data_IF_278415376894
#
_entry.id   IF_278415376894
#
_cell.length_a   1.000
_cell.length_b   1.000
_cell.length_c   1.000
_cell.angle_alpha   90.00
_cell.angle_beta   90.00
_cell.angle_gamma   90.00
#
_symmetry.space_group_name_H-M   'P 1'
#
loop_
_entity.id
_entity.type
_entity.pdbx_description
1 polymer ?
#
# COMPACT_ATOMS: atom_id res chain seq x y z
N UNK A 1 48.21 -49.95 -29.88
CA UNK A 1 47.03 -50.63 -28.21
C UNK A 1 46.68 -49.44 -28.06
N UNK A 2 48.14 -48.20 -27.94
CA UNK A 2 47.57 -46.87 -26.76
C UNK A 2 46.20 -46.35 -26.84
N UNK A 3 45.70 -46.37 -28.25
CA UNK A 3 44.61 -45.42 -28.50
C UNK A 3 43.41 -45.73 -27.81
N UNK A 4 42.93 -46.95 -27.68
CA UNK A 4 41.86 -47.75 -26.54
C UNK A 4 41.79 -47.29 -25.05
N UNK A 5 43.42 -46.85 -24.51
CA UNK A 5 43.48 -46.81 -22.76
C UNK A 5 43.03 -45.03 -23.25
N UNK A 6 43.27 -44.40 -23.35
CA UNK A 6 43.01 -43.47 -23.91
C UNK A 6 41.56 -42.15 -24.33
N UNK A 7 41.27 -42.79 -24.89
CA UNK A 7 39.70 -42.43 -25.18
C UNK A 7 38.66 -43.31 -23.88
N UNK A 8 38.91 -44.27 -23.35
CA UNK A 8 38.24 -44.70 -21.82
C UNK A 8 38.45 -43.50 -20.57
N UNK A 9 39.76 -43.14 -20.57
CA UNK A 9 40.14 -42.28 -19.65
C UNK A 9 39.39 -40.78 -19.66
N UNK A 10 39.40 -40.22 -21.44
CA UNK A 10 38.49 -38.93 -21.46
C UNK A 10 37.22 -39.32 -21.15
N UNK A 11 36.52 -40.65 -21.53
CA UNK A 11 34.86 -40.62 -21.42
C UNK A 11 34.40 -40.57 -19.46
N UNK A 12 35.31 -41.19 -18.89
CA UNK A 12 34.99 -41.18 -17.32
C UNK A 12 35.11 -40.08 -16.87
N UNK A 13 36.34 -38.85 -17.48
CA UNK A 13 36.41 -38.20 -17.01
C UNK A 13 35.15 -36.97 -17.57
N UNK A 14 34.67 -37.03 -18.64
CA UNK A 14 33.53 -36.01 -19.15
C UNK A 14 32.30 -36.39 -18.43
N UNK A 15 31.93 -37.73 -17.98
CA UNK A 15 30.71 -38.28 -17.28
C UNK A 15 30.64 -37.89 -15.68
N UNK A 16 31.80 -37.50 -15.21
CA UNK A 16 32.26 -37.50 -13.69
C UNK A 16 32.01 -35.58 -13.68
N UNK A 17 32.38 -35.12 -14.67
CA UNK A 17 32.02 -33.20 -14.77
C UNK A 17 30.40 -33.36 -15.09
N UNK A 18 29.87 -33.97 -16.23
CA UNK A 18 28.07 -33.80 -16.16
C UNK A 18 27.65 -34.44 -14.72
N UNK A 19 28.05 -35.00 -14.01
CA UNK A 19 27.12 -35.83 -13.20
C UNK A 19 27.76 -34.33 -11.59
N UNK A 20 28.47 -33.95 -11.55
CA UNK A 20 28.72 -32.77 -10.51
C UNK A 20 28.09 -31.73 -11.14
N UNK A 21 28.04 -30.88 -12.13
CA UNK A 21 26.95 -29.95 -12.95
C UNK A 21 25.82 -30.05 -12.82
N UNK A 22 24.89 -31.09 -12.88
CA UNK A 22 23.61 -31.72 -12.55
C UNK A 22 23.39 -31.80 -10.89
N UNK A 23 24.56 -32.39 -10.15
CA UNK A 23 23.96 -32.41 -8.65
C UNK A 23 24.21 -30.72 -8.40
N UNK A 24 24.88 -29.53 -8.33
CA UNK A 24 24.87 -28.46 -8.27
C UNK A 24 23.92 -27.94 -9.02
N UNK A 25 23.29 -28.23 -10.09
CA UNK A 25 21.83 -27.76 -10.59
C UNK A 25 20.65 -27.93 -9.48
N UNK A 26 20.98 -29.35 -9.46
CA UNK A 26 19.50 -29.73 -8.70
C UNK A 26 19.59 -29.50 -7.25
N UNK A 27 20.73 -28.61 -6.37
CA UNK A 27 20.80 -28.25 -4.91
C UNK A 27 20.57 -26.93 -5.60
N UNK A 28 20.83 -25.68 -6.60
CA UNK A 28 20.29 -24.52 -6.75
C UNK A 28 19.17 -24.77 -6.69
N UNK A 29 18.11 -25.15 -7.62
CA UNK A 29 17.04 -25.51 -7.82
C UNK A 29 15.63 -26.01 -6.73
N UNK A 30 16.62 -27.10 -5.54
CA UNK A 30 16.22 -27.38 -4.37
C UNK A 30 15.75 -25.82 -3.48
N UNK A 31 17.36 -25.45 -3.12
CA UNK A 31 17.22 -24.19 -2.15
C UNK A 31 16.06 -22.77 -2.87
N UNK A 32 16.17 -22.36 -4.40
CA UNK A 32 15.32 -21.40 -4.79
C UNK A 32 13.79 -22.45 -4.31
N UNK A 33 13.32 -23.38 -4.70
CA UNK A 33 12.14 -23.68 -4.67
C UNK A 33 11.98 -23.58 -3.40
N UNK A 34 12.27 -23.53 -2.30
CA UNK A 34 12.56 -23.68 -0.86
C UNK A 34 12.15 -22.14 -0.05
N UNK A 35 12.90 -21.72 -1.03
CA UNK A 35 12.90 -20.17 -0.52
C UNK A 35 11.48 -19.44 -1.36
N UNK A 36 11.22 -19.66 -2.54
CA UNK A 36 10.11 -19.59 -2.93
C UNK A 36 8.59 -20.00 -2.20
N UNK A 37 8.70 -21.29 -1.94
CA UNK A 37 7.77 -21.93 -1.12
C UNK A 37 7.57 -20.71 0.35
N UNK A 38 8.88 -20.71 1.05
CA UNK A 38 8.87 -19.94 2.65
C UNK A 38 8.27 -18.74 2.05
N UNK A 39 8.60 -17.86 0.74
CA UNK A 39 8.30 -16.36 0.56
C UNK A 39 6.65 -16.49 0.42
N UNK A 40 6.37 -17.57 -0.58
CA UNK A 40 4.89 -17.81 -0.98
C UNK A 40 4.08 -18.17 0.49
N UNK A 41 4.39 -18.98 1.56
CA UNK A 41 3.67 -19.08 2.50
C UNK A 41 3.97 -17.77 3.80
N UNK A 42 4.87 -17.20 3.92
CA UNK A 42 4.65 -15.69 4.93
C UNK A 42 3.99 -14.43 4.21
N UNK A 43 4.24 -14.60 2.39
CA UNK A 43 3.15 -13.70 1.69
C UNK A 43 1.47 -14.54 1.63
N UNK A 44 1.22 -15.63 1.56
CA UNK A 44 -0.39 -15.91 1.79
C UNK A 44 -0.85 -15.45 3.52
N UNK A 45 0.36 -16.08 4.52
CA UNK A 45 -0.24 -15.63 5.88
C UNK A 45 -0.49 -13.92 5.50
N UNK A 46 0.44 -12.74 4.44
CA UNK A 46 0.25 -11.71 4.49
C UNK A 46 -1.26 -11.39 3.79
N UNK A 47 -1.74 -12.01 2.96
CA UNK A 47 -2.61 -12.20 1.62
C UNK A 47 -3.88 -12.32 2.21
N UNK A 48 -3.99 -13.25 3.52
CA UNK A 48 -5.40 -13.98 4.13
C UNK A 48 -5.41 -12.47 4.99
N UNK A 49 -4.61 -11.21 4.87
CA UNK A 49 -4.86 -9.95 5.99
C UNK A 49 -5.40 -9.13 4.36
N UNK A 50 -4.45 -9.11 3.47
CA UNK A 50 -5.06 -7.91 2.28
C UNK A 50 -5.09 -8.33 1.66
N UNK A 51 -5.95 -7.37 1.15
CA UNK A 51 -7.66 -7.12 0.25
C UNK A 51 -7.26 -7.44 -1.14
N UNK A 52 -8.32 -6.84 -2.04
CA UNK A 52 -8.56 -7.69 -3.45
C UNK A 52 -7.56 -6.93 -4.29
N UNK A 53 -6.76 -5.75 -3.87
CA UNK A 53 -5.86 -5.15 -5.01
C UNK A 53 -4.41 -5.97 -5.06
N UNK A 54 -3.97 -6.37 -3.55
CA UNK A 54 -3.07 -7.54 -3.37
C UNK A 54 -3.06 -8.92 -4.10
N UNK A 55 -4.53 -9.07 -3.93
CA UNK A 55 -4.92 -10.28 -4.74
C UNK A 55 -4.36 -10.38 -6.11
N UNK A 56 -4.86 -9.28 -6.65
CA UNK A 56 -4.64 -8.71 -8.15
C UNK A 56 -3.27 -9.04 -8.71
N UNK A 57 -2.40 -7.84 -7.55
CA UNK A 57 -0.92 -7.54 -7.75
C UNK A 57 -0.29 -9.19 -8.00
N UNK A 58 -0.86 -10.25 -6.81
CA UNK A 58 -0.37 -11.67 -6.77
C UNK A 58 -0.97 -12.01 -7.79
N UNK A 59 -1.73 -11.90 -8.53
CA UNK A 59 -2.83 -13.35 -9.01
C UNK A 59 -1.65 -13.03 -10.56
N UNK A 60 -1.15 -11.35 -10.84
CA UNK A 60 -0.69 -11.03 -11.97
C UNK A 60 1.11 -11.42 -12.22
N UNK A 61 1.60 -11.18 -10.68
CA UNK A 61 2.75 -11.98 -10.40
C UNK A 61 2.69 -13.43 -10.45
N UNK A 62 1.89 -14.26 -9.63
CA UNK A 62 1.58 -15.80 -10.41
C UNK A 62 1.40 -16.15 -11.68
N UNK A 63 0.74 -15.64 -12.57
CA UNK A 63 0.45 -15.43 -14.10
C UNK A 63 2.10 -15.05 -14.97
N UNK A 64 2.92 -14.18 -14.47
CA UNK A 64 4.08 -14.06 -14.99
C UNK A 64 4.75 -15.07 -14.17
N UNK A 65 5.04 -15.54 -13.46
CA UNK A 65 5.70 -17.08 -12.71
C UNK A 65 5.25 -18.38 -13.91
N UNK A 66 3.79 -18.28 -13.95
CA UNK A 66 3.42 -19.40 -14.23
C UNK A 66 3.91 -19.35 -16.05
N UNK A 67 3.85 -18.01 -16.59
CA UNK A 67 4.62 -17.84 -18.03
C UNK A 67 5.84 -18.36 -18.18
N UNK A 68 6.85 -17.83 -17.14
CA UNK A 68 8.61 -18.30 -17.45
C UNK A 68 8.73 -19.54 -17.23
N UNK A 69 7.37 -19.89 -16.26
CA UNK A 69 7.94 -21.88 -15.87
C UNK A 69 7.47 -22.51 -17.57
N UNK A 70 6.48 -22.00 -18.24
CA UNK A 70 6.13 -22.96 -18.79
C UNK A 70 7.01 -22.24 -20.24
N UNK A 71 7.85 -21.00 -19.97
CA UNK A 71 8.72 -20.68 -21.16
C UNK A 71 9.81 -21.81 -21.17
N UNK A 72 10.15 -22.03 -20.11
CA UNK A 72 11.30 -22.90 -19.69
C UNK A 72 11.02 -24.14 -19.84
N UNK A 73 9.89 -24.80 -19.47
CA UNK A 73 9.40 -26.28 -19.53
C UNK A 73 9.37 -26.67 -21.44
N UNK A 74 8.59 -25.51 -22.48
CA UNK A 74 8.90 -25.79 -23.84
C UNK A 74 10.32 -25.61 -24.47
N UNK A 75 11.19 -24.73 -24.22
CA UNK A 75 12.61 -24.70 -24.16
C UNK A 75 13.34 -26.32 -24.32
N UNK A 76 13.12 -26.92 -23.16
CA UNK A 76 13.45 -27.95 -22.86
C UNK A 76 13.04 -29.22 -23.66
N UNK A 77 11.68 -28.97 -23.78
CA UNK A 77 10.72 -30.15 -24.89
C UNK A 77 11.30 -29.95 -26.27
N UNK A 78 11.63 -28.57 -26.69
CA UNK A 78 12.15 -28.20 -28.31
C UNK A 78 13.29 -28.77 -27.90
N UNK A 79 13.87 -28.95 -26.86
CA UNK A 79 15.69 -29.40 -27.13
C UNK A 79 15.31 -30.57 -27.35
N UNK A 80 14.53 -31.50 -26.58
CA UNK A 80 15.02 -32.70 -26.49
C UNK A 80 14.25 -33.72 -27.79
N UNK A 81 13.22 -32.98 -28.41
CA UNK A 81 12.50 -33.59 -29.58
C UNK A 81 13.13 -33.51 -30.79
N UNK A 82 13.83 -32.26 -31.34
CA UNK A 82 13.93 -31.70 -32.43
C UNK A 82 15.38 -32.65 -33.00
N UNK A 83 15.57 -34.11 -32.77
CA UNK A 83 16.94 -34.89 -33.37
C UNK A 83 15.71 -35.79 -34.05
N UNK A 84 15.17 -35.45 -34.80
CA UNK A 84 14.20 -36.04 -36.20
C UNK A 84 15.36 -35.58 -37.20
N UNK A 85 15.20 -37.20 -38.11
CA UNK A 85 15.93 -37.08 -39.37
C UNK A 85 15.33 -36.40 -40.21
N UNK A 86 16.21 -35.55 -40.65
CA UNK A 86 15.29 -34.42 -41.93
C UNK A 86 16.13 -34.58 -42.91
N UNK A 87 16.15 -34.55 -44.52
CA UNK A 87 16.96 -34.53 -45.27
C UNK A 87 17.94 -33.54 -45.44
N UNK A 88 19.29 -33.49 -45.43
CA UNK A 88 20.04 -32.23 -45.32
C UNK A 88 19.83 -31.07 -46.01
N UNK A 89 18.89 -30.62 -46.84
CA UNK A 89 18.71 -29.57 -47.63
C UNK A 89 17.58 -29.16 -47.05
N UNK A 90 16.50 -29.70 -46.86
CA UNK A 90 15.34 -28.97 -45.96
C UNK A 90 15.87 -28.76 -44.59
N UNK A 91 17.27 -28.86 -44.05
CA UNK A 91 17.45 -29.03 -42.57
C UNK A 91 18.40 -27.76 -42.53
N UNK A 92 18.79 -27.22 -43.83
CA UNK A 92 19.40 -26.22 -43.94
C UNK A 92 18.52 -25.09 -43.98
N UNK A 93 17.52 -25.08 -44.88
CA UNK A 93 16.08 -23.84 -44.80
C UNK A 93 15.36 -23.81 -43.10
N UNK A 94 14.92 -25.07 -42.59
CA UNK A 94 14.25 -24.85 -41.44
C UNK A 94 14.95 -24.29 -40.57
N UNK A 95 16.95 -24.76 -40.24
CA UNK A 95 16.98 -24.19 -39.33
C UNK A 95 17.88 -22.67 -39.00
N UNK A 96 17.61 -22.19 -40.51
CA UNK A 96 17.92 -20.70 -41.25
C UNK A 96 16.31 -20.14 -40.36
N UNK A 97 15.10 -20.74 -40.50
CA UNK A 97 14.17 -19.98 -40.23
C UNK A 97 13.75 -20.11 -38.76
N UNK A 98 14.30 -21.23 -38.13
CA UNK A 98 13.92 -21.51 -36.47
C UNK A 98 15.24 -20.31 -35.68
N UNK A 99 16.53 -19.94 -36.23
CA UNK A 99 16.92 -19.26 -36.09
C UNK A 99 16.69 -17.85 -35.91
N UNK A 100 16.03 -17.30 -37.25
CA UNK A 100 15.16 -16.23 -36.88
C UNK A 100 14.10 -15.94 -35.98
N UNK A 101 13.23 -17.27 -36.19
CA UNK A 101 12.02 -17.43 -35.31
C UNK A 101 12.76 -16.99 -33.79
N UNK A 102 14.01 -17.85 -33.47
CA UNK A 102 14.74 -17.54 -32.01
C UNK A 102 14.37 -16.37 -31.87
N UNK A 103 15.61 -15.80 -32.59
CA UNK A 103 16.21 -14.32 -32.65
C UNK A 103 14.79 -13.03 -32.33
N UNK A 104 14.04 -13.29 -33.37
CA UNK A 104 12.90 -12.40 -33.24
C UNK A 104 11.56 -12.77 -31.88
N UNK A 105 11.74 -14.21 -31.23
CA UNK A 105 10.99 -14.41 -30.09
C UNK A 105 12.26 -14.01 -28.72
N UNK A 106 13.39 -13.91 -28.79
CA UNK A 106 14.43 -13.57 -28.19
C UNK A 106 14.59 -12.07 -27.89
N UNK A 107 14.30 -11.35 -28.62
CA UNK A 107 13.88 -9.90 -29.18
C UNK A 107 12.33 -9.11 -28.37
N UNK A 108 11.76 -10.33 -28.96
CA UNK A 108 9.86 -9.88 -27.96
C UNK A 108 10.34 -9.37 -26.70
N UNK A 109 10.77 -10.78 -26.33
CA UNK A 109 10.78 -11.26 -25.21
C UNK A 109 11.35 -9.93 -24.26
N UNK A 110 12.83 -9.62 -25.09
CA UNK A 110 13.49 -8.42 -24.27
C UNK A 110 12.61 -7.45 -24.13
N UNK A 111 11.86 -7.02 -25.59
CA UNK A 111 10.71 -5.59 -25.04
C UNK A 111 9.42 -5.74 -24.06
N UNK A 112 9.42 -6.96 -23.86
CA UNK A 112 8.24 -6.84 -22.92
C UNK A 112 8.73 -6.72 -21.48
N UNK A 113 10.35 -7.42 -20.89
CA UNK A 113 10.45 -7.41 -20.00
C UNK A 113 10.98 -5.93 -19.76
N UNK A 114 11.19 -5.19 -20.63
CA UNK A 114 11.71 -3.73 -20.48
C UNK A 114 10.29 -2.70 -20.78
N UNK A 115 9.71 -3.36 -21.19
CA UNK A 115 7.88 -2.46 -21.05
C UNK A 115 7.24 -2.63 -19.21
N UNK A 116 7.66 -3.90 -19.05
CA UNK A 116 7.40 -3.92 -17.79
C UNK A 116 8.11 -3.51 -16.69
N UNK A 117 9.18 -3.72 -17.04
CA UNK A 117 10.16 -2.95 -15.76
C UNK A 117 9.75 -1.59 -15.84
N UNK A 118 9.59 -1.04 -17.40
CA UNK A 118 9.42 0.85 -17.16
C UNK A 118 7.97 1.01 -16.38
N UNK A 119 7.20 0.49 -16.46
CA UNK A 119 5.66 0.57 -15.88
C UNK A 119 5.76 0.47 -14.70
N UNK A 120 6.66 -0.66 -13.85
CA UNK A 120 7.05 -1.09 -12.87
C UNK A 120 7.73 0.10 -11.90
N UNK A 121 8.77 0.61 -12.63
CA UNK A 121 9.33 2.01 -12.24
C UNK A 121 8.71 2.86 -12.30
N UNK A 122 8.19 3.26 -13.21
CA UNK A 122 6.66 4.30 -12.96
C UNK A 122 5.73 4.14 -11.99
N UNK A 123 5.33 3.10 -11.57
CA UNK A 123 4.26 2.67 -10.39
C UNK A 123 5.13 2.97 -9.36
N UNK A 124 6.61 2.71 -9.07
CA UNK A 124 6.98 2.42 -8.25
C UNK A 124 7.14 4.41 -7.85
N UNK A 125 7.81 5.17 -8.49
CA UNK A 125 8.16 6.21 -8.47
C UNK A 125 6.95 6.94 -8.36
N UNK A 126 5.83 6.81 -9.14
CA UNK A 126 4.18 7.48 -8.58
C UNK A 126 4.45 6.84 -6.67
N UNK A 127 4.52 5.94 -6.12
CA UNK A 127 4.51 5.80 -4.94
C UNK A 127 5.24 6.56 -4.06
N UNK A 128 6.57 6.61 -4.50
CA UNK A 128 7.70 7.26 -3.84
C UNK A 128 7.17 8.67 -3.82
N UNK A 129 7.04 9.11 -4.66
CA UNK A 129 6.54 10.25 -5.17
C UNK A 129 5.66 11.03 -4.00
N UNK A 130 4.57 10.00 -3.92
CA UNK A 130 3.06 10.54 -3.03
C UNK A 130 3.87 10.31 -1.49
N UNK A 131 5.13 9.34 -1.46
CA UNK A 131 5.28 9.27 -0.13
C UNK A 131 6.20 9.72 0.12
N UNK A 132 7.25 10.71 -0.64
CA UNK A 132 7.67 11.79 -0.18
C UNK A 132 6.92 12.93 0.38
N UNK A 133 5.70 13.67 -0.41
CA UNK A 133 5.07 14.44 -0.40
C UNK A 133 4.39 14.47 0.82
N UNK A 134 3.69 13.41 1.28
CA UNK A 134 3.53 13.07 2.39
C UNK A 134 4.53 13.12 3.70
N UNK A 135 5.51 12.67 3.51
CA UNK A 135 7.01 12.94 4.81
C UNK A 135 7.19 14.24 4.93
N UNK A 136 6.96 15.44 4.01
CA UNK A 136 6.88 16.73 3.17
C UNK A 136 5.64 17.36 4.63
N UNK A 137 4.65 17.26 4.16
CA UNK A 137 3.40 17.66 4.80
C UNK A 137 3.27 17.33 6.28
N UNK A 138 3.65 16.12 6.44
CA UNK A 138 4.08 16.36 8.02
C UNK A 138 4.74 16.48 8.74
N UNK A 139 6.38 16.85 8.26
CA UNK A 139 6.68 18.00 8.86
C UNK A 139 6.50 19.57 8.97
N UNK A 140 5.49 19.72 8.24
CA UNK A 140 5.21 21.46 7.87
C UNK A 140 3.81 21.19 8.86
N UNK A 141 3.53 19.96 9.40
CA UNK A 141 2.88 20.13 10.65
C UNK A 141 2.72 21.36 11.46
N UNK A 142 2.01 22.43 12.14
CA UNK A 142 2.12 23.52 13.02
C UNK A 142 2.52 22.90 14.32
N UNK A 143 2.01 21.38 14.56
CA UNK A 143 1.79 20.55 15.73
C UNK A 143 3.40 20.17 16.61
N UNK A 144 4.36 20.34 15.47
CA UNK A 144 6.06 20.20 15.48
C UNK A 144 6.80 20.92 16.16
N UNK A 145 6.57 21.88 17.02
CA UNK A 145 7.17 22.63 17.78
C UNK A 145 7.94 22.12 18.99
N UNK A 146 7.20 21.05 19.44
CA UNK A 146 7.47 19.89 20.49
C UNK A 146 8.48 18.95 20.46
N UNK A 147 8.52 18.51 19.30
CA UNK A 147 9.64 17.61 18.99
C UNK A 147 10.89 17.83 18.16
N UNK A 148 11.88 17.18 18.67
CA UNK A 148 13.30 17.46 17.85
C UNK A 148 12.92 17.11 16.42
N UNK A 149 12.71 18.23 15.38
CA UNK A 149 12.46 17.76 14.15
C UNK A 149 13.73 17.95 13.65
N UNK A 150 15.38 18.06 14.27
CA UNK A 150 16.47 17.35 13.89
C UNK A 150 16.21 15.74 13.67
N UNK A 151 15.68 14.78 15.09
CA UNK A 151 15.51 13.46 15.52
C UNK A 151 14.66 13.17 14.29
N UNK A 152 13.54 13.74 14.17
CA UNK A 152 12.58 12.96 13.06
C UNK A 152 13.03 13.27 11.53
N UNK A 153 13.48 14.56 11.18
CA UNK A 153 14.51 14.79 9.77
C UNK A 153 15.43 13.54 9.61
N UNK A 154 16.19 13.05 10.44
CA UNK A 154 17.05 11.87 10.73
C UNK A 154 17.16 10.38 10.39
N UNK A 155 15.63 10.70 11.16
CA UNK A 155 15.20 9.39 11.02
C UNK A 155 14.26 8.95 9.67
N UNK A 156 13.53 10.07 9.24
CA UNK A 156 12.93 10.06 7.68
C UNK A 156 13.67 9.98 6.53
N UNK A 157 14.99 10.91 6.80
CA UNK A 157 16.43 10.66 6.25
C UNK A 157 16.90 9.79 6.01
N UNK A 158 17.00 8.79 6.89
CA UNK A 158 17.73 7.27 7.42
C UNK A 158 16.83 6.35 6.43
N UNK A 159 15.36 6.06 7.09
CA UNK A 159 14.62 5.09 6.24
C UNK A 159 14.41 5.36 5.78
N UNK A 160 13.61 6.66 4.70
CA UNK A 160 13.83 6.55 3.47
C UNK A 160 14.56 6.84 2.15
N UNK A 161 15.60 7.30 2.25
CA UNK A 161 17.14 7.69 1.57
C UNK A 161 17.83 6.87 1.90
N UNK A 162 18.56 6.63 2.89
CA UNK A 162 19.69 5.81 3.15
C UNK A 162 19.81 4.03 3.40
N UNK A 163 18.22 3.75 3.72
CA UNK A 163 18.07 2.54 3.93
C UNK A 163 17.75 1.98 2.36
N UNK A 164 17.04 2.56 1.59
CA UNK A 164 17.10 2.14 -0.04
C UNK A 164 18.45 2.41 -0.76
N UNK A 165 19.08 3.27 -0.70
CA UNK A 165 20.59 3.27 -1.59
C UNK A 165 21.35 2.47 -1.13
N UNK A 166 21.61 2.15 0.28
CA UNK A 166 22.27 1.10 0.54
C UNK A 166 21.76 -0.27 0.00
N UNK A 167 20.42 -0.66 0.37
CA UNK A 167 19.64 -1.90 -0.78
C UNK A 167 20.13 -1.98 -1.95
N UNK A 168 20.09 -0.50 -2.99
CA UNK A 168 20.32 -0.69 -3.81
C UNK A 168 22.13 -1.17 -4.75
N UNK A 169 22.69 -0.53 -3.54
CA UNK A 169 23.69 -0.68 -3.75
C UNK A 169 24.31 -2.13 -3.37
N UNK A 170 23.72 -2.61 -2.53
CA UNK A 170 24.29 -4.18 -2.37
C UNK A 170 23.55 -4.96 -3.19
N UNK A 171 22.62 -4.60 -4.16
CA UNK A 171 21.49 -5.29 -5.43
C UNK A 171 22.77 -4.82 -6.47
N UNK A 172 23.01 -3.88 -7.27
CA UNK A 172 23.99 -3.48 -8.31
C UNK A 172 24.68 -4.44 -8.12
N UNK A 173 25.26 -4.68 -6.60
CA UNK A 173 27.08 -5.62 -7.02
C UNK A 173 26.50 -6.64 -7.25
N UNK A 174 25.21 -7.36 -7.06
CA UNK A 174 25.09 -8.73 -6.85
C UNK A 174 24.60 -8.59 -8.71
N UNK A 175 23.69 -7.59 -9.01
CA UNK A 175 23.19 -7.74 -10.63
C UNK A 175 23.99 -7.74 -11.57
N UNK A 176 25.40 -6.75 -11.69
CA UNK A 176 26.82 -7.27 -12.41
C UNK A 176 27.59 -8.40 -12.21
N UNK A 177 27.10 -9.43 -10.95
CA UNK A 177 27.39 -10.72 -11.44
C UNK A 177 26.36 -12.00 -12.23
N UNK A 178 24.99 -11.32 -11.94
CA UNK A 178 24.36 -11.90 -12.46
C UNK A 178 23.68 -11.43 -13.58
N UNK A 179 23.87 -10.65 -14.69
CA UNK A 179 23.26 -10.04 -15.56
C UNK A 179 22.01 -11.08 -16.08
N UNK A 180 21.88 -12.10 -15.91
CA UNK A 180 20.45 -12.74 -16.90
C UNK A 180 19.44 -12.64 -15.75
N UNK A 181 19.67 -12.57 -14.33
CA UNK A 181 18.40 -12.37 -13.93
C UNK A 181 18.04 -10.85 -13.31
N UNK A 182 18.75 -9.82 -13.74
CA UNK A 182 18.50 -8.44 -14.10
C UNK A 182 17.39 -7.92 -13.21
N UNK A 183 16.23 -8.45 -14.42
CA UNK A 183 15.14 -7.80 -13.94
C UNK A 183 13.86 -8.71 -12.58
N UNK A 184 13.79 -9.57 -12.88
CA UNK A 184 13.51 -10.21 -11.23
C UNK A 184 14.14 -9.22 -9.99
N UNK A 185 15.69 -9.37 -10.33
CA UNK A 185 16.18 -8.57 -8.79
C UNK A 185 16.09 -7.21 -8.60
N UNK A 186 15.84 -6.51 -10.07
CA UNK A 186 15.48 -4.96 -10.11
C UNK A 186 14.01 -5.10 -9.09
N UNK A 187 12.84 -5.74 -9.29
CA UNK A 187 11.65 -6.50 -9.06
C UNK A 187 11.76 -6.53 -7.65
N UNK A 188 12.69 -7.00 -6.97
CA UNK A 188 12.96 -7.75 -5.73
C UNK A 188 13.24 -6.02 -5.04
N UNK A 189 14.17 -6.00 -5.29
CA UNK A 189 14.77 -4.26 -4.88
C UNK A 189 13.55 -3.16 -4.57
N UNK A 190 12.81 -3.24 -5.79
CA UNK A 190 12.01 -2.17 -5.60
C UNK A 190 10.65 -2.32 -4.98
N UNK A 191 9.81 -3.70 -4.60
CA UNK A 191 9.50 -4.11 -3.69
C UNK A 191 9.81 -4.01 -2.49
N UNK A 192 11.03 -4.19 -1.99
CA UNK A 192 11.48 -4.31 -0.64
C UNK A 192 11.79 -2.66 -0.40
N UNK A 193 12.16 -1.95 -1.05
CA UNK A 193 12.42 -0.49 -0.95
C UNK A 193 10.61 0.05 -0.73
N UNK A 194 9.53 0.11 -1.66
CA UNK A 194 8.33 0.03 -0.99
C UNK A 194 7.97 -0.21 0.14
N UNK A 195 8.33 -2.15 0.66
CA UNK A 195 7.81 -2.30 1.79
C UNK A 195 8.38 -1.79 3.16
N UNK A 196 10.03 -1.15 3.08
CA UNK A 196 10.82 -0.88 4.06
C UNK A 196 9.73 0.69 4.46
N UNK A 197 9.60 1.67 2.89
CA UNK A 197 9.37 3.05 3.08
C UNK A 197 7.69 2.87 3.94
N UNK A 198 6.78 2.25 3.33
CA UNK A 198 5.64 2.18 3.99
C UNK A 198 5.56 1.98 5.23
N UNK A 199 6.55 0.62 5.63
CA UNK A 199 6.33 0.47 6.90
C UNK A 199 7.04 1.02 8.07
N UNK A 200 8.07 2.57 7.57
CA UNK A 200 8.88 3.34 7.95
C UNK A 200 7.41 4.39 8.31
N UNK A 201 7.11 4.96 7.43
CA UNK A 201 5.83 5.64 7.39
C UNK A 201 4.52 5.52 8.44
N UNK A 202 4.33 3.87 8.18
CA UNK A 202 3.22 3.61 9.58
C UNK A 202 4.06 3.59 11.12
N UNK A 203 4.98 3.16 11.07
CA UNK A 203 6.03 3.40 12.89
C UNK A 203 5.93 5.15 12.66
N UNK A 204 6.59 5.49 11.94
CA UNK A 204 6.48 6.98 12.18
C UNK A 204 5.06 7.81 12.49
N UNK A 205 4.20 7.19 11.61
CA UNK A 205 2.71 7.69 11.68
C UNK A 205 2.38 7.44 13.81
N UNK A 206 2.55 6.27 13.41
CA UNK A 206 1.73 5.81 14.93
C UNK A 206 2.51 6.35 16.12
N UNK A 207 4.28 6.91 15.96
CA UNK A 207 4.88 7.42 17.20
C UNK A 207 4.64 9.14 17.13
N UNK A 208 4.18 9.83 16.31
CA UNK A 208 3.77 10.80 15.63
C UNK A 208 2.66 11.01 16.49
N UNK A 209 1.94 9.89 16.40
CA UNK A 209 0.30 10.09 16.74
C UNK A 209 0.07 10.18 18.32
N UNK A 210 0.98 9.01 18.98
CA UNK A 210 1.28 9.07 20.34
C UNK A 210 1.64 10.41 20.74
N UNK A 211 2.87 10.98 20.45
CA UNK A 211 2.95 12.33 20.53
C UNK A 211 2.02 13.67 20.87
N UNK A 212 1.18 13.47 19.60
CA UNK A 212 0.13 14.26 19.14
C UNK A 212 -1.00 14.17 20.58
N UNK A 213 -1.28 13.22 20.52
CA UNK A 213 -2.18 12.36 22.14
C UNK A 213 -1.64 13.04 22.94
N UNK A 214 -0.74 12.80 23.54
CA UNK A 214 0.08 13.60 25.07
C UNK A 214 -0.17 15.15 25.07
N UNK A 215 0.48 15.55 23.97
CA UNK A 215 0.39 17.03 23.60
C UNK A 215 -1.39 17.31 24.19
N UNK A 216 -2.10 16.50 23.40
CA UNK A 216 -3.67 17.22 23.94
C UNK A 216 -3.58 16.98 24.88
N UNK A 217 -3.67 15.70 25.53
CA UNK A 217 -4.35 15.52 27.21
C UNK A 217 -3.96 16.69 27.68
N UNK A 218 -2.19 17.15 27.79
CA UNK A 218 -1.88 18.20 28.69
C UNK A 218 -2.51 19.60 28.42
N UNK A 219 -3.29 19.88 27.53
CA UNK A 219 -3.34 20.69 26.74
C UNK A 219 -5.02 21.12 27.62
N UNK A 220 -5.58 19.96 27.24
CA UNK A 220 -7.35 19.84 27.12
C UNK A 220 -8.07 19.12 27.83
N UNK A 221 -7.01 18.44 29.25
CA UNK A 221 -7.44 17.63 29.84
C UNK A 221 -7.82 16.09 29.17
N UNK A 222 -7.99 15.33 30.52
CA UNK A 222 -8.31 13.82 30.01
C UNK A 222 -10.03 13.31 30.45
N UNK A 223 -10.82 14.09 30.69
CA UNK A 223 -12.44 14.29 30.98
C UNK A 223 -12.97 14.17 29.89
N UNK A 224 -13.87 13.33 29.25
CA UNK A 224 -14.71 13.82 28.65
C UNK A 224 -15.63 14.48 28.85
N UNK A 225 -16.13 15.94 28.54
CA UNK A 225 -16.54 16.60 28.57
C UNK A 225 -17.61 17.62 27.46
N UNK A 226 -18.43 18.03 27.03
CA UNK A 226 -18.91 18.70 26.21
C UNK A 226 -17.95 19.68 25.22
N UNK A 227 -17.62 20.59 26.49
CA UNK A 227 -16.46 21.90 26.68
C UNK A 227 -15.42 21.32 26.32
N UNK A 228 -14.76 20.05 26.29
CA UNK A 228 -13.31 20.12 26.20
C UNK A 228 -13.01 18.96 24.88
N UNK A 229 -14.40 18.48 24.43
CA UNK A 229 -14.44 17.77 22.81
C UNK A 229 -14.60 19.16 21.81
N UNK A 230 -15.33 20.45 22.23
CA UNK A 230 -15.70 21.46 21.63
C UNK A 230 -14.50 22.15 21.19
N UNK A 231 -13.39 22.07 22.45
CA UNK A 231 -12.02 22.88 22.42
C UNK A 231 -11.06 21.48 21.83
N UNK A 232 -11.07 20.89 21.27
CA UNK A 232 -10.63 19.62 20.91
C UNK A 232 -10.99 19.98 19.20
N UNK A 233 -12.18 19.84 18.82
CA UNK A 233 -12.78 20.09 17.83
C UNK A 233 -12.25 21.85 17.26
N UNK A 234 -12.29 23.03 17.89
CA UNK A 234 -11.66 23.83 17.46
C UNK A 234 -10.51 23.94 17.11
N UNK A 235 -9.74 23.37 18.45
CA UNK A 235 -8.13 23.52 17.56
C UNK A 235 -7.69 22.08 16.48
N UNK A 236 -8.46 21.31 16.65
CA UNK A 236 -8.25 20.50 15.17
C UNK A 236 -8.56 21.34 13.64
N UNK A 237 -9.74 22.05 13.74
CA UNK A 237 -10.33 22.50 12.59
C UNK A 237 -9.08 24.29 12.25
N UNK A 238 -8.95 24.63 13.46
CA UNK A 238 -7.71 25.88 12.85
C UNK A 238 -6.47 25.03 12.04
N UNK A 239 -6.05 23.82 12.55
CA UNK A 239 -4.79 23.31 12.18
C UNK A 239 -4.92 22.25 10.96
N UNK A 240 -6.33 22.19 10.69
CA UNK A 240 -6.76 21.30 9.94
C UNK A 240 -6.40 21.69 8.51
N UNK A 241 -5.92 21.68 7.21
CA UNK A 241 -6.05 21.67 6.03
C UNK A 241 -6.48 21.60 5.10
N UNK A 242 -8.13 21.61 4.53
CA UNK A 242 -8.92 20.87 4.14
C UNK A 242 -8.42 21.21 2.65
N UNK A 243 -8.79 19.90 1.70
CA UNK A 243 -8.37 19.72 0.40
C UNK A 243 -9.18 19.89 -0.38
N UNK A 244 -10.50 20.62 -0.14
CA UNK A 244 -11.36 20.72 -1.24
C UNK A 244 -10.88 21.41 -2.53
N UNK A 245 -10.62 20.61 -3.58
CA UNK A 245 -10.63 21.54 -5.08
C UNK A 245 -8.97 21.53 -5.12
N UNK A 246 -8.25 21.14 -4.30
CA UNK A 246 -6.99 20.83 -4.48
C UNK A 246 -6.92 19.85 -4.68
N UNK A 247 -5.73 19.53 -6.00
CA UNK A 247 -5.23 18.39 -6.55
C UNK A 247 -4.60 17.45 -5.68
N UNK A 248 -4.27 17.36 -4.50
CA UNK A 248 -3.38 16.53 -3.11
C UNK A 248 -3.95 15.29 -2.89
N UNK A 249 -2.95 14.45 -2.98
CA UNK A 249 -3.40 13.08 -2.23
C UNK A 249 -3.90 13.41 -0.88
N UNK A 250 -5.26 12.78 -0.74
CA UNK A 250 -5.32 12.55 0.16
C UNK A 250 -4.88 11.49 1.53
N UNK A 251 -4.73 11.72 2.82
CA UNK A 251 -4.30 10.56 3.77
C UNK A 251 -5.01 9.06 3.74
N UNK A 252 -6.34 9.20 3.55
CA UNK A 252 -7.18 7.68 3.03
C UNK A 252 -6.76 7.41 1.89
N UNK A 253 -6.54 8.51 0.69
CA UNK A 253 -6.10 7.68 -0.42
C UNK A 253 -4.83 6.43 -0.41
N UNK A 254 -4.33 6.30 0.49
CA UNK A 254 -3.60 5.70 0.94
C UNK A 254 -3.71 4.02 1.58
N UNK A 255 -5.06 3.95 0.92
CA UNK A 255 -5.90 3.08 1.91
C UNK A 255 -6.42 2.02 0.56
N UNK A 256 -6.01 1.33 0.52
CA UNK A 256 -6.37 0.21 -0.64
C UNK A 256 -7.78 -0.15 -0.84
N UNK A 257 -8.72 0.13 -1.45
CA UNK A 257 -10.15 0.16 -1.83
C UNK A 257 -10.58 -1.11 -1.51
N UNK A 258 -11.38 -1.68 -0.58
CA UNK A 258 -12.28 -2.76 -0.01
C UNK A 258 -12.95 -2.61 0.62
N UNK A 259 -14.38 -3.00 0.44
CA UNK A 259 -15.56 -2.87 1.08
C UNK A 259 -15.79 -2.25 2.30
N UNK A 260 -15.86 -0.82 2.32
CA UNK A 260 -16.23 0.57 2.40
C UNK A 260 -15.94 0.59 4.24
N UNK A 261 -14.51 -0.47 4.89
CA UNK A 261 -14.37 -0.59 6.39
C UNK A 261 -12.95 -0.18 6.07
N UNK A 262 -12.54 1.01 7.03
CA UNK A 262 -11.11 1.15 7.16
C UNK A 262 -10.25 0.45 7.33
N UNK A 263 -9.71 -0.57 6.86
CA UNK A 263 -8.89 -1.71 7.09
C UNK A 263 -7.58 -1.16 6.84
N UNK A 264 -6.70 -0.55 6.62
CA UNK A 264 -5.69 -0.28 6.59
C UNK A 264 -4.83 0.76 6.33
N UNK A 265 -4.88 2.09 7.11
CA UNK A 265 -4.44 3.17 7.29
C UNK A 265 -4.60 3.40 8.94
N UNK A 266 -3.70 3.05 9.45
CA UNK A 266 -3.91 3.20 10.79
C UNK A 266 -4.45 4.84 11.13
N UNK A 267 -5.94 5.01 11.86
CA UNK A 267 -6.39 6.30 12.06
C UNK A 267 -5.54 7.43 12.55
N UNK A 268 -4.19 6.70 13.13
CA UNK A 268 -3.43 7.62 13.83
C UNK A 268 -2.54 8.52 12.74
N UNK A 269 -1.81 7.82 11.55
CA UNK A 269 -1.38 8.36 10.47
C UNK A 269 -2.25 9.74 9.91
N UNK A 270 -3.85 9.12 9.82
CA UNK A 270 -4.72 10.08 9.33
C UNK A 270 -4.69 11.41 10.35
N UNK A 271 -4.47 10.82 11.47
CA UNK A 271 -4.61 12.01 12.78
C UNK A 271 -3.49 12.75 12.95
N UNK A 272 -2.43 12.61 12.04
CA UNK A 272 -1.12 13.53 12.83
C UNK A 272 -0.70 14.17 10.66
N UNK A 273 -1.59 13.60 9.59
CA UNK A 273 -1.35 14.70 8.62
C UNK A 273 -2.27 15.76 8.56
N UNK A 274 -3.25 16.54 9.42
CA UNK A 274 -4.13 17.81 9.37
C UNK A 274 -4.47 18.20 8.51
N UNK A 275 -5.05 17.18 7.81
CA UNK A 275 -5.18 17.27 6.02
C UNK A 275 -6.27 16.47 5.42
N UNK A 276 -7.28 17.17 4.43
CA UNK A 276 -8.54 15.90 3.52
C UNK A 276 -9.13 16.88 3.53
N UNK A 277 -10.33 15.57 3.28
CA UNK A 277 -11.83 16.17 3.57
C UNK A 277 -12.43 16.20 4.65
N UNK A 278 -13.68 16.21 4.44
CA UNK A 278 -14.51 16.27 5.53
C UNK A 278 -14.51 14.68 6.16
N UNK A 279 -14.68 13.79 5.29
CA UNK A 279 -13.92 12.10 6.06
C UNK A 279 -13.09 12.31 7.02
N UNK A 280 -11.58 12.82 6.56
CA UNK A 280 -10.65 12.69 6.90
C UNK A 280 -10.43 13.29 8.33
N UNK A 281 -11.02 14.61 8.47
CA UNK A 281 -11.43 15.48 9.44
C UNK A 281 -12.15 14.78 10.51
N UNK A 282 -13.18 14.11 10.33
CA UNK A 282 -13.85 13.47 10.89
C UNK A 282 -13.29 12.35 11.79
N UNK A 283 -12.86 11.47 10.91
CA UNK A 283 -11.72 10.82 11.58
C UNK A 283 -10.73 11.27 12.08
N UNK A 284 -10.62 12.19 12.03
CA UNK A 284 -9.39 12.56 12.85
C UNK A 284 -10.05 12.95 14.63
N UNK A 285 -11.09 13.94 14.06
CA UNK A 285 -11.24 14.29 15.42
C UNK A 285 -12.21 13.48 16.42
N UNK A 286 -12.72 12.18 15.66
CA UNK A 286 -13.42 10.88 16.42
C UNK A 286 -12.12 10.16 16.92
N UNK A 287 -11.64 10.21 16.58
CA UNK A 287 -9.22 9.36 16.68
C UNK A 287 -9.34 10.22 17.94
N UNK A 288 -9.02 11.49 18.21
CA UNK A 288 -8.46 12.38 18.94
C UNK A 288 -9.70 12.53 20.38
N UNK A 289 -10.84 12.55 19.98
CA UNK A 289 -11.60 12.53 21.19
C UNK A 289 -12.05 11.00 22.27
N UNK A 290 -11.31 9.91 21.06
CA UNK A 290 -11.42 8.41 21.90
C UNK A 290 -9.85 8.66 22.59
N UNK A 291 -8.60 8.90 21.86
CA UNK A 291 -7.50 8.67 22.78
C UNK A 291 -6.94 9.63 23.52
N UNK A 292 -7.55 11.04 23.49
CA UNK A 292 -7.53 11.86 24.36
C UNK A 292 -8.24 12.18 25.73
N UNK A 293 -9.60 12.06 25.64
CA UNK A 293 -10.67 12.13 26.49
C UNK A 293 -11.14 11.13 26.95
N UNK A 294 -10.89 10.14 26.14
CA UNK A 294 -11.51 8.80 26.84
C UNK A 294 -13.13 8.49 25.99
N UNK A 295 -13.33 9.47 24.94
CA UNK A 295 -14.55 9.75 24.99
C UNK A 295 -15.58 8.18 24.10
N UNK A 296 -16.56 7.76 23.94
CA UNK A 296 -17.34 7.36 22.96
C UNK A 296 -17.67 8.24 21.93
N UNK A 297 -17.09 8.17 20.36
CA UNK A 297 -17.30 8.53 19.42
C UNK A 297 -17.53 8.22 17.97
N UNK A 298 -17.93 8.72 16.78
CA UNK A 298 -17.72 7.62 15.55
C UNK A 298 -18.14 8.93 14.41
N UNK A 299 -17.47 8.55 13.27
CA UNK A 299 -17.91 9.20 11.52
C UNK A 299 -19.74 8.99 11.69
N UNK A 300 -20.39 9.39 11.05
CA UNK A 300 -21.10 9.65 10.61
C UNK A 300 -20.79 10.07 9.18
N UNK A 301 -21.72 9.48 8.09
CA UNK A 301 -22.20 10.29 6.86
C UNK A 301 -23.43 10.28 6.31
N UNK A 302 -23.90 11.03 5.48
CA UNK A 302 -24.92 11.35 5.16
C UNK A 302 -24.87 10.22 3.47
N UNK A 303 -26.08 9.48 3.55
CA UNK A 303 -26.82 9.21 2.41
C UNK A 303 -26.84 9.47 1.39
N UNK A 304 -26.11 9.70 -0.10
CA UNK A 304 -26.48 10.11 -1.02
C UNK A 304 -26.15 11.65 -1.01
N UNK A 305 -25.62 12.14 -0.04
CA UNK A 305 -24.76 13.38 0.03
C UNK A 305 -23.49 13.41 0.65
N UNK A 306 -22.38 13.97 -0.54
CA UNK A 306 -21.12 13.55 -0.32
C UNK A 306 -20.32 14.44 1.07
N UNK A 307 -20.79 14.11 2.64
CA UNK A 307 -20.24 14.92 3.49
C UNK A 307 -20.01 13.96 4.63
N UNK A 308 -19.04 13.60 5.04
CA UNK A 308 -18.63 13.12 6.84
C UNK A 308 -18.74 13.92 7.72
N UNK A 309 -19.17 13.47 9.12
CA UNK A 309 -19.47 14.48 10.39
C UNK A 309 -19.02 13.83 11.55
N UNK A 310 -18.00 14.18 12.12
CA UNK A 310 -17.79 13.72 13.73
C UNK A 310 -18.98 14.34 14.89
N UNK A 311 -19.33 12.49 15.54
CA UNK A 311 -20.09 12.75 16.44
C UNK A 311 -19.36 12.07 17.86
N UNK A 312 -19.59 13.06 18.89
CA UNK A 312 -19.29 12.09 20.17
C UNK A 312 -20.54 12.02 21.22
N UNK A 313 -19.98 11.21 22.63
CA UNK A 313 -21.28 10.73 23.42
C UNK A 313 -20.62 11.26 24.72
N UNK A 314 -21.61 12.04 25.10
CA UNK A 314 -21.81 12.61 26.49
C UNK A 314 -22.94 12.26 27.56
N UNK A 315 -22.20 11.58 28.41
CA UNK A 315 -23.31 11.51 29.94
C UNK A 315 -24.87 10.87 28.74
N UNK A 316 -24.75 9.85 27.67
CA UNK A 316 -25.41 9.09 27.06
C UNK A 316 -26.15 10.01 25.94
N UNK A 317 -26.06 11.04 25.54
CA UNK A 317 -26.42 11.95 24.29
C UNK A 317 -25.25 12.15 23.31
N UNK A 318 -25.61 11.79 22.31
CA UNK A 318 -24.76 12.27 20.98
C UNK A 318 -24.69 13.37 20.22
N UNK A 319 -23.74 14.51 19.96
CA UNK A 319 -23.74 14.94 19.61
C UNK A 319 -22.72 15.47 18.33
N UNK A 320 -23.49 16.18 17.26
CA UNK A 320 -22.42 16.44 16.20
C UNK A 320 -21.61 17.29 16.39
N UNK A 321 -20.23 17.48 16.37
CA UNK A 321 -18.75 18.45 16.44
C UNK A 321 -17.99 18.89 14.58
N UNK A 322 -19.71 18.87 13.87
CA UNK A 322 -19.17 19.40 12.24
C UNK A 322 -18.60 21.06 12.05
N UNK A 323 -18.00 21.42 12.93
CA UNK A 323 -17.28 22.67 12.88
C UNK A 323 -17.06 23.31 11.62
N UNK A 324 -16.54 22.23 10.77
CA UNK A 324 -16.25 22.59 9.18
C UNK A 324 -17.27 23.10 8.63
N UNK A 325 -18.04 22.59 9.03
CA UNK A 325 -19.31 23.03 7.81
C UNK A 325 -20.37 22.87 8.44
N UNK A 326 -21.26 22.34 8.62
CA UNK A 326 -22.59 22.03 9.45
C UNK A 326 -23.00 22.85 10.76
N UNK A 327 -22.15 22.64 11.62
CA UNK A 327 -22.39 23.15 12.94
C UNK A 327 -21.09 23.65 13.64
N UNK A 328 -20.50 25.24 12.80
CA UNK A 328 -19.74 25.98 12.89
C UNK A 328 -19.90 26.68 14.24
N UNK A 329 -20.87 27.02 14.59
CA UNK A 329 -21.20 27.45 15.85
C UNK A 329 -21.00 26.96 17.33
N UNK A 330 -21.38 25.91 17.38
CA UNK A 330 -21.11 24.84 18.59
C UNK A 330 -21.65 23.72 18.32
N UNK A 331 -21.58 22.61 19.33
CA UNK A 331 -21.88 20.98 19.04
C UNK A 331 -23.58 21.09 18.79
N UNK A 332 -24.57 20.36 18.49
CA UNK A 332 -25.71 20.29 18.20
C UNK A 332 -25.99 18.75 18.39
N UNK A 333 -27.05 18.34 19.32
CA UNK A 333 -27.49 17.45 19.82
C UNK A 333 -27.99 16.70 18.75
N UNK A 334 -27.86 15.13 18.36
CA UNK A 334 -28.43 14.10 17.06
C UNK A 334 -29.58 14.38 17.10
N UNK A 335 -30.42 14.36 18.01
CA UNK A 335 -32.33 14.28 18.38
C UNK A 335 -32.16 15.59 17.56
N UNK A 336 -31.73 16.47 17.76
CA UNK A 336 -32.35 17.63 16.77
C UNK A 336 -31.17 18.57 15.82
N UNK A 337 -30.70 17.18 15.30
CA UNK A 337 -29.69 18.04 14.05
C UNK A 337 -30.93 17.98 12.98
N UNK A 338 -31.79 17.30 12.66
CA UNK A 338 -32.73 17.67 11.07
C UNK A 338 -33.24 19.25 11.55
N UNK A 339 -34.08 19.10 12.47
CA UNK A 339 -34.11 20.55 12.86
C UNK A 339 -33.16 21.83 13.01
N UNK A 340 -32.01 21.64 13.66
CA UNK A 340 -31.13 22.49 13.23
C UNK A 340 -30.91 22.55 11.78
N UNK A 341 -30.32 21.59 11.20
CA UNK A 341 -30.30 21.87 9.86
C UNK A 341 -31.27 22.57 8.46
N UNK A 342 -32.46 22.28 9.27
CA UNK A 342 -33.40 23.42 8.37
C UNK A 342 -33.63 24.38 8.87
N UNK A 343 -33.41 25.04 9.89
CA UNK A 343 -33.43 26.14 10.37
C UNK A 343 -32.17 26.98 10.00
N UNK A 344 -31.10 26.57 10.03
CA UNK A 344 -29.75 27.44 9.68
C UNK A 344 -29.30 27.69 8.24
N UNK A 345 -30.37 26.84 7.20
CA UNK A 345 -30.19 27.51 5.56
C UNK A 345 -29.46 25.98 5.36
N UNK A 346 -29.43 24.94 5.81
CA UNK A 346 -28.76 23.52 4.92
C UNK A 346 -29.70 23.37 4.21
N UNK A 347 -30.40 23.86 3.72
CA UNK A 347 -31.84 22.87 2.62
C UNK A 347 -31.45 22.48 1.98
N UNK A 348 -30.38 22.39 0.89
CA UNK A 348 -29.85 21.22 0.25
C UNK A 348 -29.75 20.25 0.95
N UNK A 349 -29.19 20.01 1.90
CA UNK A 349 -28.84 18.30 2.65
C UNK A 349 -30.32 17.91 2.91
N UNK A 350 -31.29 18.90 3.66
CA UNK A 350 -32.56 18.27 4.17
C UNK A 350 -33.13 17.91 2.71
N UNK A 351 -32.95 18.50 1.64
CA UNK A 351 -33.39 17.84 0.15
C UNK A 351 -33.00 16.55 -0.52
N UNK A 352 -31.41 16.49 0.04
CA UNK A 352 -30.71 15.56 -1.02
C UNK A 352 -30.53 14.20 -0.05
N UNK A 353 -30.25 14.76 1.15
CA UNK A 353 -29.56 13.75 1.91
C UNK A 353 -30.94 12.42 2.57
N UNK A 354 -30.59 11.17 2.06
CA UNK A 354 -31.68 10.52 2.57
C UNK A 354 -31.70 9.64 4.18
N UNK A 355 -30.99 9.88 4.90
CA UNK A 355 -30.15 9.53 6.06
C UNK A 355 -28.35 9.84 6.39
N UNK A 356 -28.47 9.10 7.00
CA UNK A 356 -27.80 9.08 8.21
C UNK A 356 -26.95 7.37 8.50
N UNK A 357 -25.40 7.14 8.14
CA UNK A 357 -24.99 5.92 8.70
C UNK A 357 -23.63 5.89 9.27
N UNK A 358 -23.34 5.50 10.49
CA UNK A 358 -22.55 4.87 11.16
C UNK A 358 -21.28 4.24 10.15
N UNK A 359 -19.79 5.35 9.79
CA UNK A 359 -19.33 4.51 8.82
C UNK A 359 -18.52 3.15 9.30
N UNK A 360 -18.50 2.95 10.76
CA UNK A 360 -17.67 2.16 10.93
C UNK A 360 -18.47 1.25 11.40
N UNK A 361 -19.75 0.84 11.50
CA UNK A 361 -20.82 0.05 12.14
C UNK A 361 -21.72 -0.46 10.56
N UNK A 362 -21.70 0.48 10.37
CA UNK A 362 -22.77 -0.16 8.81
C UNK A 362 -23.60 0.56 9.08
N UNK A 363 -24.33 0.73 10.73
CA UNK A 363 -25.65 1.12 11.11
C UNK A 363 -26.49 2.68 10.36
N UNK A 364 -27.77 2.18 9.79
CA UNK A 364 -28.67 3.52 9.93
C UNK A 364 -28.55 4.08 10.86
N UNK A 365 -28.46 5.29 11.60
CA UNK A 365 -28.31 6.31 12.54
C UNK A 365 -29.54 7.70 12.04
N UNK A 366 -30.20 7.44 11.15
CA UNK A 366 -31.16 8.65 10.92
C UNK A 366 -32.12 9.10 11.84
N UNK A 367 -32.69 8.13 12.33
CA UNK A 367 -33.66 8.04 13.12
C UNK A 367 -33.05 8.79 14.62
N UNK A 368 -31.98 8.84 15.12
CA UNK A 368 -31.03 8.96 16.08
C UNK A 368 -31.03 10.81 15.57
N UNK A 369 -31.30 11.27 14.57
CA UNK A 369 -30.94 12.67 13.93
C UNK A 369 -32.11 13.29 13.64
N UNK A 370 -32.97 12.51 14.04
CA UNK A 370 -34.66 13.34 13.97
C UNK A 370 -34.76 12.85 11.88
N UNK A 371 -34.14 12.74 11.23
CA UNK A 371 -34.40 11.94 10.03
C UNK A 371 -35.59 10.83 10.11
N UNK A 372 -36.56 11.15 9.17
CA UNK A 372 -37.49 10.14 9.23
C UNK A 372 -36.86 9.12 8.54
N UNK A 373 -37.22 7.64 9.50
CA UNK A 373 -36.29 6.69 9.03
C UNK A 373 -37.19 5.90 7.99
N UNK A 374 -36.15 5.27 6.73
CA UNK A 374 -36.82 4.41 5.56
C UNK A 374 -37.80 3.74 5.97
N UNK A 375 -38.81 3.83 4.84
CA UNK A 375 -40.08 2.82 4.72
C UNK A 375 -39.71 1.67 4.07
#
# INVERSE_FOLDING_TARGET
MVGKAFCKGVSTRIVKIGKRSIERVRRQHVSLSVFVLGAIIQFYLFLKEAGPLAVLSFMLALLILIIEIAGRVIRVIIKEKIEFKIPGSIMKLVGKTIQGVRVLHDFLLLISEGIISAFMLLVLYVVYANFVYVSFEVLHSPYFVSVDKGGVLVMVFTVNYLVPVIITGIFVGLAMRYIRDLPTFVTALLLLILLVSYTGVVILGQWLYSVKVEEMKNIYATRCTLENAWSIAYATNKNFMFTYRVNVPKPRQLMIPGDDRYLWVPRGLIAVADTGTCEDFAIELTTLLRDVLGCEARVVAFEDYDHALPEVKIDGVWYVLDISYTTPAGPVRAGDYWMYLNNTGYSKIIAEAKGLVDRETGKDVSSEHGFMPRG
#
